data_IF_054493086529
#
_entry.id   IF_054493086529
#
_cell.length_a   1.000
_cell.length_b   1.000
_cell.length_c   1.000
_cell.angle_alpha   90.00
_cell.angle_beta   90.00
_cell.angle_gamma   90.00
#
_symmetry.space_group_name_H-M   'P 1'
#
loop_
_entity.id
_entity.type
_entity.pdbx_description
1 polymer ?
#
# COMPACT_ATOMS: atom_id res chain seq x y z
N UNK A 1 20.02 36.74 5.69
CA UNK A 1 18.95 38.06 4.90
C UNK A 1 17.96 38.24 3.79
N UNK A 2 16.68 37.44 4.54
CA UNK A 2 15.62 38.25 4.47
C UNK A 2 15.83 39.84 2.86
N UNK A 3 15.13 39.69 2.10
CA UNK A 3 13.77 40.13 1.96
C UNK A 3 13.12 40.19 0.48
N UNK A 4 11.81 40.34 0.12
CA UNK A 4 11.05 40.55 -0.72
C UNK A 4 11.68 40.71 -2.52
N UNK A 5 10.67 39.92 -3.20
CA UNK A 5 9.08 40.58 -3.65
C UNK A 5 8.26 39.59 -4.02
N UNK A 6 7.34 39.77 -4.29
CA UNK A 6 5.93 39.38 -5.08
C UNK A 6 5.73 40.17 -6.18
N UNK A 7 4.39 38.74 -7.13
CA UNK A 7 3.93 39.43 -8.27
C UNK A 7 4.59 39.23 -9.27
N UNK A 8 3.67 39.73 -10.15
CA UNK A 8 3.83 38.46 -11.42
C UNK A 8 3.66 39.82 -13.01
N UNK A 9 4.03 39.30 -13.71
CA UNK A 9 3.97 40.20 -14.72
C UNK A 9 3.44 38.88 -16.77
N UNK A 10 2.66 38.64 -16.91
CA UNK A 10 2.26 38.11 -18.43
C UNK A 10 3.43 38.85 -19.11
N UNK A 11 3.38 38.03 -20.27
CA UNK A 11 3.97 38.13 -21.97
C UNK A 11 3.80 36.70 -22.99
N UNK A 12 2.54 37.42 -23.77
CA UNK A 12 2.52 36.15 -24.57
C UNK A 12 3.58 36.32 -25.52
N UNK A 13 4.45 35.28 -26.17
CA UNK A 13 4.31 35.28 -27.85
C UNK A 13 4.33 33.83 -28.73
N UNK A 14 3.34 33.54 -29.25
CA UNK A 14 3.38 32.31 -30.24
C UNK A 14 4.31 32.97 -31.40
N UNK A 15 4.86 31.65 -31.45
CA UNK A 15 5.38 31.69 -32.87
C UNK A 15 5.12 30.06 -33.35
N UNK A 16 4.06 30.02 -34.22
CA UNK A 16 3.83 28.97 -35.38
C UNK A 16 4.61 28.70 -36.22
N UNK A 17 4.82 27.40 -36.24
CA UNK A 17 5.33 26.43 -37.34
C UNK A 17 4.96 25.31 -37.62
N UNK A 18 3.40 24.54 -37.86
CA UNK A 18 3.17 24.18 -38.78
C UNK A 18 3.39 22.59 -38.93
N UNK A 19 2.37 21.88 -39.20
CA UNK A 19 2.87 20.37 -39.51
C UNK A 19 1.84 19.40 -38.99
N UNK A 20 0.65 19.40 -39.71
CA UNK A 20 -0.75 18.09 -39.77
C UNK A 20 -0.45 16.63 -39.13
N UNK A 21 -1.68 16.35 -38.11
CA UNK A 21 -2.38 15.47 -38.51
C UNK A 21 -3.76 15.73 -37.59
N UNK A 22 -4.55 15.14 -37.98
CA UNK A 22 -6.01 15.25 -37.35
C UNK A 22 -5.76 14.02 -36.37
N UNK A 23 -7.17 14.24 -34.92
CA UNK A 23 -8.28 13.33 -34.76
C UNK A 23 -9.27 14.16 -33.81
N UNK A 24 -10.17 14.26 -34.25
CA UNK A 24 -11.43 14.95 -33.79
C UNK A 24 -11.88 14.51 -32.43
N UNK A 25 -12.47 16.18 -31.77
CA UNK A 25 -12.78 16.12 -31.10
C UNK A 25 -14.74 17.05 -31.24
N UNK A 26 -15.90 16.40 -30.61
CA UNK A 26 -16.91 16.65 -30.73
C UNK A 26 -16.96 17.69 -29.87
N UNK A 27 -17.26 19.24 -29.49
CA UNK A 27 -17.81 19.45 -28.50
C UNK A 27 -19.29 20.26 -28.94
N UNK A 28 -19.92 20.36 -28.26
CA UNK A 28 -21.42 20.61 -28.08
C UNK A 28 -21.40 21.81 -27.76
N UNK A 29 -21.64 22.64 -28.60
CA UNK A 29 -22.43 24.56 -29.11
C UNK A 29 -23.41 24.08 -28.22
N UNK A 30 -23.45 25.59 -27.27
CA UNK A 30 -24.99 25.65 -26.43
C UNK A 30 -25.55 26.97 -27.26
N UNK A 31 -26.72 26.75 -27.79
CA UNK A 31 -27.53 27.53 -27.98
C UNK A 31 -28.52 28.30 -27.42
N UNK A 32 -28.19 29.77 -27.03
CA UNK A 32 -29.11 30.56 -26.91
C UNK A 32 -30.22 30.89 -27.43
N UNK A 33 -31.09 30.39 -27.16
CA UNK A 33 -32.72 30.72 -27.83
C UNK A 33 -33.80 31.66 -27.03
N UNK A 34 -33.32 33.34 -27.68
CA UNK A 34 -34.25 34.41 -27.39
C UNK A 34 -35.71 34.45 -27.49
N UNK A 35 -36.53 34.22 -26.83
CA UNK A 35 -37.86 34.74 -27.33
C UNK A 35 -38.76 35.68 -26.85
N UNK A 36 -38.67 36.93 -27.36
CA UNK A 36 -39.77 37.74 -26.92
C UNK A 36 -40.79 37.47 -27.14
N UNK A 37 -41.88 38.13 -26.07
CA UNK A 37 -43.60 38.71 -26.82
C UNK A 37 -43.88 39.63 -25.49
N UNK A 38 -44.01 40.93 -25.21
CA UNK A 38 -44.76 41.77 -24.79
C UNK A 38 -45.88 41.17 -25.08
N UNK A 39 -47.29 41.32 -24.60
CA UNK A 39 -48.06 42.56 -23.23
C UNK A 39 -49.20 42.60 -23.26
N UNK A 40 -49.97 42.76 -22.46
CA UNK A 40 -50.88 43.20 -22.16
C UNK A 40 -51.62 43.11 -20.75
N UNK A 41 -51.73 44.43 -19.86
CA UNK A 41 -52.43 44.74 -18.25
C UNK A 41 -53.95 44.58 -18.59
N UNK A 42 -55.00 43.89 -17.79
CA UNK A 42 -55.34 45.14 -16.28
C UNK A 42 -56.68 43.68 -16.13
N UNK A 43 -57.52 44.61 -14.87
CA UNK A 43 -57.23 43.57 -13.87
C UNK A 43 -59.64 43.47 -13.38
N UNK A 44 -59.32 42.82 -11.93
CA UNK A 44 -60.72 42.62 -11.77
C UNK A 44 -60.31 42.23 -10.33
N UNK A 45 -61.52 42.91 -9.46
CA UNK A 45 -61.22 43.35 -8.03
C UNK A 45 -62.38 42.27 -7.09
N UNK A 46 -62.30 42.01 -5.67
CA UNK A 46 -62.67 41.64 -4.51
C UNK A 46 -62.74 40.30 -4.17
N UNK A 47 -62.90 39.96 -2.87
CA UNK A 47 -62.87 40.27 -1.44
C UNK A 47 -63.11 39.24 -0.73
N UNK A 48 -62.49 39.80 0.46
CA UNK A 48 -62.90 39.09 2.46
C UNK A 48 -62.64 37.85 2.68
N UNK A 49 -61.70 37.38 3.33
CA UNK A 49 -61.77 37.75 4.87
C UNK A 49 -62.10 36.48 5.24
N UNK A 50 -61.73 35.86 6.24
CA UNK A 50 -61.79 34.71 7.32
C UNK A 50 -60.75 34.22 8.01
N UNK A 51 -60.61 34.86 9.39
CA UNK A 51 -59.22 34.84 10.25
C UNK A 51 -59.74 33.82 10.98
N UNK A 52 -58.90 32.75 11.20
CA UNK A 52 -58.66 31.87 12.34
C UNK A 52 -57.32 31.76 13.21
N UNK A 53 -57.44 31.98 14.49
CA UNK A 53 -56.25 32.13 15.46
C UNK A 53 -55.92 30.62 15.84
N UNK A 54 -54.39 29.98 15.38
CA UNK A 54 -53.67 28.74 16.17
C UNK A 54 -52.75 29.20 16.87
N UNK A 55 -52.57 29.19 17.98
CA UNK A 55 -51.19 29.79 18.65
C UNK A 55 -50.07 28.84 18.59
N UNK A 56 -48.79 29.62 18.48
CA UNK A 56 -47.45 28.90 17.65
C UNK A 56 -46.61 27.88 18.85
N UNK A 57 -47.10 26.76 17.89
CA UNK A 57 -45.55 25.47 18.32
C UNK A 57 -44.66 26.20 17.83
N UNK A 58 -43.67 26.31 18.89
CA UNK A 58 -42.11 26.40 18.43
C UNK A 58 -41.37 26.13 17.49
N UNK A 59 -41.12 26.96 16.09
CA UNK A 59 -40.20 26.02 15.13
C UNK A 59 -40.02 24.84 14.78
N UNK A 60 -39.94 24.05 14.75
CA UNK A 60 -39.12 22.94 14.25
C UNK A 60 -38.09 23.75 13.23
N UNK A 61 -36.88 23.46 14.29
CA UNK A 61 -35.59 23.52 13.27
C UNK A 61 -35.61 23.42 11.86
N UNK A 62 -36.12 24.30 10.68
CA UNK A 62 -36.01 23.96 9.60
C UNK A 62 -34.40 23.69 9.30
N UNK A 63 -33.98 22.48 9.26
CA UNK A 63 -32.74 21.52 8.53
C UNK A 63 -32.63 22.20 7.49
N UNK A 64 -31.79 23.39 6.93
CA UNK A 64 -31.38 24.26 5.26
C UNK A 64 -31.76 22.54 4.81
N UNK A 65 -32.76 22.44 3.57
CA UNK A 65 -32.78 21.22 2.66
C UNK A 65 -31.87 21.74 1.45
N UNK A 66 -30.14 20.27 2.13
CA UNK A 66 -29.80 20.62 0.26
C UNK A 66 -30.26 19.43 -0.15
N UNK A 67 -30.96 19.76 -1.36
CA UNK A 67 -31.65 18.25 -2.11
C UNK A 67 -30.67 17.60 -3.17
N UNK A 68 -30.08 16.76 -2.45
CA UNK A 68 -29.64 15.61 -2.82
C UNK A 68 -29.17 14.33 -1.54
N UNK A 69 -30.72 14.03 -1.88
CA UNK A 69 -30.55 12.61 -1.07
C UNK A 69 -29.48 11.77 -1.16
N UNK A 70 -29.02 11.66 0.00
CA UNK A 70 -27.52 10.88 0.02
C UNK A 70 -28.14 9.10 0.39
N UNK A 71 -28.14 8.77 -0.79
CA UNK A 71 -28.60 7.52 -1.55
C UNK A 71 -27.91 6.02 -0.50
N UNK A 72 -26.75 6.90 -0.47
CA UNK A 72 -26.13 5.33 0.25
C UNK A 72 -26.06 5.46 2.11
N UNK A 73 -26.20 6.83 2.58
CA UNK A 73 -26.22 6.63 3.86
C UNK A 73 -28.05 6.89 4.34
N UNK A 74 -29.57 6.39 3.33
CA UNK A 74 -30.09 6.12 3.20
C UNK A 74 -30.68 4.68 3.50
N UNK A 75 -29.24 3.78 2.65
CA UNK A 75 -29.51 2.75 2.13
C UNK A 75 -28.85 2.15 3.82
N UNK A 76 -27.88 2.81 4.53
CA UNK A 76 -27.30 2.10 5.56
C UNK A 76 -27.19 3.42 7.02
N UNK A 77 -28.63 3.23 7.28
CA UNK A 77 -29.03 4.54 7.90
C UNK A 77 -28.06 4.61 9.80
N UNK A 78 -27.49 3.61 10.33
CA UNK A 78 -26.93 3.13 11.72
C UNK A 78 -25.64 3.50 11.39
N UNK A 79 -25.28 3.51 10.17
CA UNK A 79 -23.78 3.91 10.22
C UNK A 79 -23.27 5.05 10.20
N UNK A 80 -21.92 5.15 10.87
CA UNK A 80 -21.13 6.46 11.23
C UNK A 80 -21.09 7.59 10.12
N UNK A 81 -21.81 8.81 10.73
CA UNK A 81 -21.66 9.64 9.31
C UNK A 81 -19.76 9.95 8.59
N UNK A 82 -19.01 9.79 9.18
CA UNK A 82 -17.89 9.68 8.77
C UNK A 82 -17.61 8.88 8.09
N UNK A 83 -18.31 7.32 8.09
CA UNK A 83 -17.90 6.66 7.45
C UNK A 83 -18.06 6.45 5.86
N UNK A 84 -19.05 7.28 5.40
CA UNK A 84 -19.20 8.04 4.03
C UNK A 84 -18.56 9.12 3.38
N UNK A 85 -17.84 9.96 4.68
CA UNK A 85 -16.97 10.66 4.48
C UNK A 85 -15.31 10.17 3.19
N UNK A 86 -15.39 10.63 2.48
CA UNK A 86 -14.01 10.62 1.13
C UNK A 86 -12.50 11.06 2.12
N UNK A 87 -11.66 10.49 1.99
CA UNK A 87 -10.43 11.05 2.11
C UNK A 87 -10.38 12.30 1.51
N UNK A 88 -9.75 13.26 2.29
CA UNK A 88 -9.54 14.45 1.65
C UNK A 88 -8.01 15.16 2.02
N UNK A 89 -7.11 15.31 1.07
CA UNK A 89 -5.59 15.96 1.67
C UNK A 89 -6.10 17.70 1.56
N UNK A 90 -7.11 18.57 2.39
CA UNK A 90 -7.00 19.72 2.47
C UNK A 90 -7.07 20.04 3.95
N UNK A 91 -5.95 21.15 3.85
CA UNK A 91 -5.50 22.22 5.55
C UNK A 91 -7.18 21.92 5.77
N UNK A 92 -6.55 21.93 7.35
CA UNK A 92 -8.19 22.12 8.24
C UNK A 92 -8.83 23.62 8.35
N UNK A 93 -7.21 24.48 8.35
CA UNK A 93 -7.68 25.88 8.78
C UNK A 93 -8.24 26.40 6.80
N UNK A 94 -9.30 27.37 6.79
CA UNK A 94 -9.83 27.72 6.08
C UNK A 94 -8.88 28.72 5.84
N UNK A 95 -8.29 28.95 4.39
CA UNK A 95 -7.75 29.77 3.39
C UNK A 95 -8.12 30.25 2.30
N UNK A 96 -8.20 32.05 2.35
CA UNK A 96 -9.24 32.71 1.60
C UNK A 96 -9.11 32.27 -0.15
N UNK A 97 -9.95 32.39 -0.58
CA UNK A 97 -9.42 31.87 -2.34
C UNK A 97 -9.53 29.99 -2.24
N UNK A 98 -9.65 29.12 -1.52
CA UNK A 98 -9.38 27.82 -1.49
C UNK A 98 -10.90 27.27 -1.00
N UNK A 99 -11.32 26.23 -1.78
CA UNK A 99 -12.69 25.28 -1.16
C UNK A 99 -12.45 24.87 -0.21
N UNK A 100 -13.45 25.35 0.42
CA UNK A 100 -13.85 24.74 2.14
C UNK A 100 -13.67 23.13 2.14
N UNK A 101 -13.02 22.63 3.12
CA UNK A 101 -12.72 21.34 3.28
C UNK A 101 -14.46 20.36 3.33
N UNK A 102 -15.31 21.23 4.14
CA UNK A 102 -16.26 20.37 3.87
C UNK A 102 -17.49 20.21 2.46
N UNK A 103 -16.94 21.20 1.75
CA UNK A 103 -17.35 21.75 0.43
C UNK A 103 -16.40 20.32 -1.12
N UNK A 104 -15.49 20.28 -0.61
CA UNK A 104 -14.49 19.14 -1.16
C UNK A 104 -14.84 17.53 -0.71
N UNK A 105 -15.19 17.19 0.61
CA UNK A 105 -15.84 16.29 0.66
C UNK A 105 -16.72 15.90 0.74
N UNK A 106 -17.95 17.11 0.38
CA UNK A 106 -19.24 17.11 -0.34
C UNK A 106 -19.30 16.42 -2.08
N UNK A 107 -18.33 17.66 -3.00
CA UNK A 107 -18.19 17.44 -3.97
C UNK A 107 -17.70 15.99 -4.37
N UNK A 108 -16.67 15.10 -3.69
CA UNK A 108 -15.96 13.98 -3.85
C UNK A 108 -17.18 12.63 -3.69
N UNK A 109 -18.07 13.37 -2.52
CA UNK A 109 -18.89 12.40 -1.88
C UNK A 109 -20.09 12.36 -3.34
N UNK A 110 -20.33 13.01 -3.88
CA UNK A 110 -21.14 13.03 -4.83
C UNK A 110 -20.86 12.56 -6.15
N UNK A 111 -19.58 13.00 -6.68
CA UNK A 111 -18.75 11.75 -7.96
C UNK A 111 -18.58 10.80 -7.45
N UNK A 112 -18.95 10.20 -6.13
CA UNK A 112 -18.26 8.26 -5.70
C UNK A 112 -19.83 7.99 -5.62
N UNK A 113 -20.59 8.58 -5.64
CA UNK A 113 -22.08 8.22 -5.22
C UNK A 113 -22.63 8.01 -6.92
N UNK A 114 -21.99 8.94 -7.78
CA UNK A 114 -22.49 8.82 -9.38
C UNK A 114 -22.23 8.13 -10.01
N UNK A 115 -20.92 6.96 -10.08
CA UNK A 115 -20.44 6.22 -10.52
C UNK A 115 -20.95 4.85 -10.20
N UNK A 116 -21.44 4.24 -10.86
CA UNK A 116 -21.99 2.22 -10.75
C UNK A 116 -20.31 1.69 -10.90
N UNK A 117 -20.27 0.89 -9.95
CA UNK A 117 -18.89 0.26 -9.76
C UNK A 117 -19.12 -0.81 -10.95
N UNK A 118 -20.33 -1.55 -11.13
CA UNK A 118 -20.30 -2.91 -11.88
C UNK A 118 -20.21 -1.96 -13.45
N UNK A 119 -20.97 -0.90 -13.73
CA UNK A 119 -20.80 -0.60 -14.96
C UNK A 119 -19.43 0.13 -15.34
N UNK A 120 -18.35 0.36 -14.26
CA UNK A 120 -16.99 1.00 -14.31
C UNK A 120 -16.13 -0.45 -14.70
N UNK A 121 -16.56 -1.73 -14.47
CA UNK A 121 -16.13 -2.75 -14.97
C UNK A 121 -15.62 -3.25 -16.01
N UNK A 122 -17.07 -2.81 -16.47
CA UNK A 122 -17.47 -3.48 -18.18
C UNK A 122 -17.19 -2.55 -18.80
N UNK A 123 -17.26 -1.56 -18.49
CA UNK A 123 -16.27 -0.21 -19.27
C UNK A 123 -14.91 -0.58 -19.77
N UNK A 124 -14.00 -1.14 -18.42
CA UNK A 124 -12.75 -1.53 -18.19
C UNK A 124 -12.48 -2.59 -19.22
N UNK A 125 -13.47 -3.34 -19.77
CA UNK A 125 -13.63 -4.29 -20.43
C UNK A 125 -13.59 -5.89 -19.59
N UNK A 126 -13.80 -5.38 -18.38
CA UNK A 126 -13.43 -6.57 -17.12
C UNK A 126 -14.80 -7.57 -16.88
N UNK A 127 -14.72 -8.39 -16.51
CA UNK A 127 -16.41 -8.88 -16.04
C UNK A 127 -16.12 -9.69 -14.76
N UNK A 128 -17.26 -9.19 -13.67
CA UNK A 128 -17.56 -9.70 -12.53
C UNK A 128 -17.20 -11.16 -11.98
N UNK A 129 -17.26 -11.92 -13.17
CA UNK A 129 -17.35 -13.54 -13.20
C UNK A 129 -15.78 -13.87 -13.02
N UNK A 130 -14.93 -13.03 -13.86
CA UNK A 130 -13.50 -13.21 -14.84
C UNK A 130 -12.44 -12.85 -13.39
N UNK A 131 -13.18 -11.82 -12.58
CA UNK A 131 -12.56 -11.63 -10.70
C UNK A 131 -12.80 -12.27 -10.00
N UNK A 132 -14.27 -13.02 -9.56
CA UNK A 132 -14.35 -13.36 -8.53
C UNK A 132 -14.63 -15.14 -8.47
N UNK A 133 -14.51 -16.03 -10.09
CA UNK A 133 -14.79 -17.21 -10.26
C UNK A 133 -13.38 -17.70 -9.82
N UNK A 134 -13.22 -18.68 -8.73
CA UNK A 134 -12.21 -19.44 -8.46
C UNK A 134 -11.67 -20.55 -9.60
N UNK A 135 -10.94 -20.31 -10.33
CA UNK A 135 -10.49 -21.27 -11.34
C UNK A 135 -9.24 -22.01 -10.78
N UNK A 136 -9.50 -23.68 -10.77
CA UNK A 136 -7.93 -24.23 -10.26
C UNK A 136 -6.72 -24.23 -11.08
N UNK A 137 -7.25 -23.64 -12.53
CA UNK A 137 -6.01 -23.50 -13.46
C UNK A 137 -5.32 -22.29 -13.71
N UNK A 138 -6.12 -20.79 -12.51
CA UNK A 138 -5.70 -19.57 -12.77
C UNK A 138 -5.31 -19.17 -11.09
N UNK A 139 -4.19 -18.44 -10.95
CA UNK A 139 -3.87 -18.04 -9.59
C UNK A 139 -5.34 -17.04 -9.00
N UNK A 140 -5.65 -16.92 -7.56
CA UNK A 140 -5.94 -16.23 -7.15
C UNK A 140 -5.72 -14.83 -7.33
N UNK A 141 -6.89 -13.99 -7.32
CA UNK A 141 -6.95 -12.80 -8.10
C UNK A 141 -6.43 -11.58 -6.76
N UNK A 142 -6.96 -11.97 -5.83
CA UNK A 142 -6.38 -11.34 -4.33
C UNK A 142 -4.64 -11.54 -4.10
N UNK A 143 -4.04 -12.26 -4.34
CA UNK A 143 -2.59 -12.42 -4.54
C UNK A 143 -1.73 -11.18 -5.30
N UNK A 144 -2.68 -10.41 -6.23
CA UNK A 144 -2.35 -9.29 -6.94
C UNK A 144 -2.36 -8.17 -6.66
N UNK A 145 -3.03 -8.42 -5.02
CA UNK A 145 -3.54 -6.83 -4.83
C UNK A 145 -2.42 -6.05 -4.20
N UNK A 146 -2.94 -5.16 -4.92
CA UNK A 146 -1.64 -3.87 -4.71
C UNK A 146 -2.87 -2.38 -3.21
N UNK A 147 -1.73 -2.77 -2.38
CA UNK A 147 -2.57 -1.84 -1.12
C UNK A 147 -2.06 -0.31 -0.72
N UNK A 148 -1.88 -0.51 -2.23
CA UNK A 148 -1.16 1.25 -2.61
C UNK A 148 -2.23 1.91 -2.99
N UNK A 149 -2.74 1.62 -3.40
CA UNK A 149 -4.50 1.94 -3.89
C UNK A 149 -5.55 2.32 -2.99
N UNK A 150 -4.90 1.51 -1.59
CA UNK A 150 -6.20 1.96 -0.18
C UNK A 150 -5.79 3.34 0.35
N UNK A 151 -6.89 4.55 0.46
CA UNK A 151 -6.52 5.39 0.92
C UNK A 151 -6.57 5.90 2.76
N UNK A 152 -6.23 4.84 3.87
CA UNK A 152 -6.64 4.71 4.67
C UNK A 152 -5.97 3.17 4.85
N UNK A 153 -5.28 3.37 6.46
CA UNK A 153 -4.94 1.95 6.62
C UNK A 153 -6.21 0.99 7.32
N UNK A 154 -5.90 -0.09 7.91
CA UNK A 154 -7.08 -1.12 8.28
C UNK A 154 -7.43 -0.28 9.96
N UNK A 155 -6.63 0.26 10.68
CA UNK A 155 -7.21 0.69 11.70
C UNK A 155 -7.80 2.29 11.96
N UNK A 156 -6.89 3.00 11.02
CA UNK A 156 -8.09 4.23 10.75
C UNK A 156 -9.28 4.06 10.66
N UNK A 157 -9.97 2.84 9.06
CA UNK A 157 -10.95 2.52 9.30
C UNK A 157 -12.02 1.63 10.22
N UNK A 158 -11.31 1.15 10.88
CA UNK A 158 -12.06 0.67 12.15
C UNK A 158 -12.12 1.62 13.41
N UNK A 159 -11.56 2.21 12.99
CA UNK A 159 -11.34 3.53 14.30
C UNK A 159 -12.89 4.31 13.95
N UNK A 160 -12.91 4.83 12.37
CA UNK A 160 -14.58 5.12 12.37
C UNK A 160 -15.81 4.83 12.43
N UNK A 161 -15.17 3.23 12.07
CA UNK A 161 -16.71 2.56 12.81
C UNK A 161 -16.86 2.57 14.22
N UNK A 162 -15.75 2.65 14.89
CA UNK A 162 -16.12 2.63 16.14
C UNK A 162 -16.44 3.26 17.14
N UNK A 163 -16.30 4.93 16.23
CA UNK A 163 -17.06 6.49 16.92
C UNK A 163 -18.45 5.69 16.71
N UNK A 164 -18.94 4.64 16.36
CA UNK A 164 -20.88 4.85 16.73
C UNK A 164 -20.88 4.67 18.29
N UNK A 165 -21.54 5.49 18.73
CA UNK A 165 -21.91 4.90 19.91
C UNK A 165 -23.58 3.67 19.94
N UNK A 166 -23.93 3.23 19.23
CA UNK A 166 -24.87 2.30 18.36
C UNK A 166 -24.33 0.86 18.06
N UNK A 167 -24.14 -0.03 19.18
CA UNK A 167 -23.61 -1.18 18.52
C UNK A 167 -23.36 -1.75 17.43
N UNK A 168 -24.62 -1.98 17.05
CA UNK A 168 -25.82 -2.27 15.57
C UNK A 168 -24.92 -1.41 14.24
N UNK A 169 -24.53 0.46 14.76
CA UNK A 169 -24.17 0.97 13.54
C UNK A 169 -22.57 0.90 13.32
N UNK A 170 -21.84 0.09 14.59
CA UNK A 170 -20.05 -0.06 14.65
C UNK A 170 -19.89 -1.11 13.12
N UNK A 171 -20.09 -1.02 12.03
CA UNK A 171 -19.57 -1.08 10.90
C UNK A 171 -19.43 -0.04 9.78
N UNK A 172 -18.50 -0.61 8.63
CA UNK A 172 -18.40 0.17 7.58
C UNK A 172 -19.00 0.30 6.62
N UNK A 173 -19.82 0.76 6.03
CA UNK A 173 -20.97 0.78 4.91
C UNK A 173 -20.07 0.77 3.70
N UNK A 174 -20.36 -0.79 3.07
CA UNK A 174 -19.67 -1.27 1.59
C UNK A 174 -20.35 -2.07 0.64
N UNK A 175 -19.92 -2.51 -0.27
CA UNK A 175 -20.43 -2.81 -1.42
C UNK A 175 -19.36 -4.04 -2.00
N UNK A 176 -19.53 -5.30 -2.00
CA UNK A 176 -19.08 -6.34 -2.48
C UNK A 176 -19.48 -7.22 -3.44
N UNK A 177 -18.30 -8.11 -4.18
CA UNK A 177 -18.69 -9.12 -5.41
C UNK A 177 -19.21 -9.87 -4.78
N UNK A 178 -20.30 -10.56 -4.99
CA UNK A 178 -21.07 -11.73 -3.83
C UNK A 178 -21.50 -12.42 -5.45
N UNK A 179 -21.42 -13.90 -5.11
CA UNK A 179 -22.39 -15.41 -6.29
C UNK A 179 -23.68 -14.88 -5.66
N UNK A 180 -24.82 -14.89 -6.39
CA UNK A 180 -25.97 -15.00 -6.19
C UNK A 180 -26.18 -16.64 -6.67
N UNK A 181 -26.31 -16.97 -7.35
CA UNK A 181 -27.12 -17.96 -8.14
C UNK A 181 -25.52 -18.54 -9.59
N UNK A 182 -25.23 -19.90 -9.57
CA UNK A 182 -24.93 -20.43 -10.56
C UNK A 182 -23.59 -19.46 -10.94
N UNK A 183 -22.87 -19.16 -10.70
CA UNK A 183 -21.72 -17.87 -11.08
C UNK A 183 -22.24 -16.72 -11.34
N UNK A 184 -23.66 -16.29 -10.99
CA UNK A 184 -24.13 -15.16 -11.36
C UNK A 184 -23.51 -14.50 -10.27
N UNK A 185 -22.39 -13.42 -10.50
CA UNK A 185 -21.86 -12.27 -9.36
C UNK A 185 -22.38 -10.65 -9.77
N UNK A 186 -22.41 -10.92 -8.53
CA UNK A 186 -22.76 -8.82 -8.70
C UNK A 186 -23.04 -8.34 -7.41
N UNK A 187 -22.23 -6.73 -7.58
CA UNK A 187 -22.21 -5.81 -6.58
C UNK A 187 -23.37 -6.12 -5.25
N UNK A 188 -23.01 -6.01 -4.44
CA UNK A 188 -24.26 -6.31 -3.13
C UNK A 188 -23.54 -5.16 -1.90
N UNK A 189 -24.38 -4.62 -1.80
CA UNK A 189 -24.34 -3.92 -0.19
C UNK A 189 -23.91 -4.43 0.90
N UNK A 190 -22.96 -4.42 1.83
CA UNK A 190 -22.50 -5.28 3.20
C UNK A 190 -21.69 -4.17 3.45
N UNK A 191 -21.73 -5.07 5.19
CA UNK A 191 -21.40 -3.92 6.60
C UNK A 191 -20.23 -5.01 6.89
N UNK A 192 -18.85 -3.70 6.99
CA UNK A 192 -17.48 -4.41 7.27
C UNK A 192 -17.35 -3.68 8.59
N UNK A 193 -17.31 -5.50 9.75
CA UNK A 193 -17.40 -5.31 11.10
C UNK A 193 -16.54 -5.40 11.37
N UNK A 194 -15.05 -6.02 11.28
CA UNK A 194 -14.00 -6.54 11.27
C UNK A 194 -12.73 -6.30 9.70
N UNK A 195 -11.37 -6.41 10.18
CA UNK A 195 -10.60 -6.66 9.70
C UNK A 195 -9.38 -7.07 9.94
N UNK A 196 -9.03 -7.73 9.27
CA UNK A 196 -7.45 -8.70 9.68
C UNK A 196 -6.39 -8.35 8.75
N UNK A 197 -5.48 -6.98 9.80
CA UNK A 197 -4.85 -6.62 8.38
C UNK A 197 -3.75 -7.49 8.14
N UNK A 198 -3.42 -8.75 9.03
CA UNK A 198 -2.28 -9.84 8.40
C UNK A 198 -2.64 -10.29 7.19
N UNK A 199 -3.80 -10.66 7.37
CA UNK A 199 -4.63 -11.51 6.32
C UNK A 199 -4.96 -10.81 4.58
N UNK A 200 -5.54 -9.27 5.30
CA UNK A 200 -6.18 -8.49 4.08
C UNK A 200 -7.48 -8.91 3.70
N UNK A 201 -8.01 -9.61 5.43
CA UNK A 201 -9.39 -10.19 5.03
C UNK A 201 -10.48 -9.02 5.90
N UNK A 202 -11.78 -9.74 5.34
CA UNK A 202 -12.64 -8.36 6.01
C UNK A 202 -13.86 -9.51 6.67
N UNK A 203 -14.43 -9.63 7.80
CA UNK A 203 -15.50 -10.33 8.50
C UNK A 203 -16.86 -9.41 7.85
N UNK A 204 -17.98 -9.90 6.60
CA UNK A 204 -18.40 -9.06 6.15
C UNK A 204 -20.25 -9.18 6.71
N UNK A 205 -20.95 -8.20 6.84
CA UNK A 205 -22.07 -8.95 6.81
C UNK A 205 -23.29 -8.37 5.45
N UNK A 206 -23.56 -9.46 5.00
CA UNK A 206 -24.15 -9.20 3.33
C UNK A 206 -25.87 -8.66 3.70
N UNK A 207 -26.03 -7.05 3.16
CA UNK A 207 -27.20 -6.30 3.43
C UNK A 207 -27.13 -5.20 3.97
N UNK A 208 -27.58 -4.27 3.61
CA UNK A 208 -27.79 -2.65 4.16
C UNK A 208 -28.05 -2.48 5.72
N UNK A 209 -28.72 -3.46 6.40
CA UNK A 209 -29.51 -3.60 7.38
C UNK A 209 -29.60 -5.04 8.14
N UNK A 210 -29.42 -4.68 9.57
CA UNK A 210 -29.47 -6.00 10.40
C UNK A 210 -30.41 -7.05 10.38
N UNK A 211 -29.99 -8.35 10.15
CA UNK A 211 -31.28 -9.24 10.18
C UNK A 211 -30.64 -10.07 11.36
N UNK A 212 -31.99 -10.79 11.80
CA UNK A 212 -31.67 -11.32 12.77
C UNK A 212 -31.04 -13.21 12.51
N UNK A 213 -29.61 -12.89 13.58
CA UNK A 213 -29.10 -14.53 12.99
C UNK A 213 -28.15 -14.39 12.22
N UNK A 214 -27.68 -13.35 11.76
CA UNK A 214 -26.86 -13.37 10.33
C UNK A 214 -25.33 -13.96 10.99
N UNK A 215 -24.48 -14.64 10.05
CA UNK A 215 -23.34 -14.94 10.40
C UNK A 215 -22.23 -14.06 9.78
N UNK A 216 -21.21 -13.70 10.11
CA UNK A 216 -20.36 -12.69 8.96
C UNK A 216 -19.19 -13.56 7.81
N UNK A 217 -19.41 -13.74 7.04
CA UNK A 217 -18.80 -14.51 5.77
C UNK A 217 -17.08 -13.66 6.00
N UNK A 218 -16.50 -14.12 5.57
CA UNK A 218 -14.71 -13.83 5.50
C UNK A 218 -14.60 -13.69 4.10
N UNK A 219 -14.01 -12.45 3.63
CA UNK A 219 -14.05 -11.90 2.24
C UNK A 219 -12.64 -11.08 1.97
N UNK A 220 -11.49 -11.86 1.10
CA UNK A 220 -10.59 -10.62 0.93
C UNK A 220 -10.97 -9.52 0.96
N UNK A 221 -10.04 -8.74 1.21
CA UNK A 221 -10.60 -6.63 1.23
C UNK A 221 -10.18 -6.59 -0.37
N UNK A 222 -9.63 -7.19 -1.33
CA UNK A 222 -9.35 -6.48 -2.66
C UNK A 222 -10.95 -7.06 -3.65
N UNK A 223 -12.02 -7.51 -2.62
CA UNK A 223 -13.22 -7.98 -3.38
C UNK A 223 -14.31 -6.70 -2.92
N UNK A 224 -14.08 -6.06 -1.90
CA UNK A 224 -14.97 -5.17 -1.29
C UNK A 224 -14.59 -3.89 -1.80
N UNK A 225 -15.51 -2.88 -2.26
CA UNK A 225 -15.24 -1.50 -1.83
C UNK A 225 -16.22 -0.48 -0.82
N UNK A 226 -15.54 0.16 0.11
CA UNK A 226 -15.96 0.70 1.34
C UNK A 226 -16.73 2.10 0.26
N UNK A 227 -17.97 2.59 1.04
CA UNK A 227 -18.65 3.43 0.03
C UNK A 227 -17.96 4.92 0.24
N UNK A 228 -17.10 5.47 1.67
CA UNK A 228 -16.11 6.54 1.21
C UNK A 228 -14.87 6.12 0.10
N UNK A 229 -14.71 5.28 -0.60
CA UNK A 229 -13.64 4.94 -1.71
C UNK A 229 -13.67 5.12 -2.80
N UNK A 230 -12.81 5.77 -3.76
CA UNK A 230 -13.03 6.32 -4.98
C UNK A 230 -13.52 4.98 -6.00
N UNK A 231 -14.63 4.78 -6.58
CA UNK A 231 -14.74 3.67 -7.29
C UNK A 231 -13.99 3.69 -8.66
N UNK A 232 -13.73 4.69 -9.64
CA UNK A 232 -12.60 4.47 -10.56
C UNK A 232 -11.23 4.16 -9.86
N UNK A 233 -10.38 4.25 -8.30
CA UNK A 233 -9.41 3.64 -7.71
C UNK A 233 -9.59 2.43 -7.83
N UNK A 234 -10.76 1.52 -7.16
CA UNK A 234 -11.14 0.78 -6.52
C UNK A 234 -10.64 0.02 -7.84
N UNK A 235 -11.86 0.23 -9.23
CA UNK A 235 -11.86 -0.41 -10.20
C UNK A 235 -10.31 -0.41 -11.13
N UNK A 236 -9.85 0.66 -10.80
CA UNK A 236 -8.10 0.60 -11.18
C UNK A 236 -7.35 -0.46 -10.58
N UNK A 237 -7.61 -0.51 -9.22
CA UNK A 237 -6.78 -1.53 -8.64
C UNK A 237 -7.13 -3.25 -9.15
N UNK A 238 -8.34 -3.43 -9.46
CA UNK A 238 -9.06 -4.67 -9.54
C UNK A 238 -8.47 -4.70 -11.69
N UNK A 239 -8.24 -3.74 -12.08
CA UNK A 239 -7.29 -3.99 -13.52
C UNK A 239 -6.05 -4.29 -13.68
N UNK A 240 -5.34 -3.49 -12.51
CA UNK A 240 -3.82 -3.72 -11.97
C UNK A 240 -3.15 -4.69 -11.65
N UNK A 241 -4.02 -5.40 -10.56
CA UNK A 241 -4.45 -7.08 -10.73
C UNK A 241 -5.00 -8.19 -11.36
N UNK A 242 -5.52 -8.02 -12.06
CA UNK A 242 -5.84 -8.82 -13.49
C UNK A 242 -4.98 -8.86 -14.24
N UNK A 243 -4.21 -7.85 -14.72
CA UNK A 243 -2.65 -7.60 -15.54
C UNK A 243 -2.03 -8.21 -14.65
N UNK A 244 -1.60 -8.13 -14.00
CA UNK A 244 -0.27 -8.75 -13.19
C UNK A 244 -0.68 -10.24 -13.21
N UNK A 245 -2.02 -10.51 -12.97
CA UNK A 245 -2.01 -12.43 -12.80
C UNK A 245 -1.81 -12.72 -14.26
N UNK A 246 -2.57 -11.92 -15.17
CA UNK A 246 -2.10 -12.63 -16.66
C UNK A 246 -0.76 -12.27 -17.14
N UNK A 247 -0.20 -11.74 -16.74
CA UNK A 247 1.37 -11.58 -16.78
C UNK A 247 2.31 -12.57 -15.76
N UNK A 248 1.83 -12.97 -14.54
CA UNK A 248 2.65 -13.95 -13.98
C UNK A 248 1.96 -15.36 -14.65
N UNK A 249 0.76 -15.84 -14.95
CA UNK A 249 0.43 -16.98 -15.17
C UNK A 249 1.28 -17.25 -17.23
N UNK A 250 1.53 -15.97 -17.55
CA UNK A 250 1.91 -16.11 -18.90
C UNK A 250 3.76 -16.58 -18.86
N UNK A 251 4.28 -16.09 -17.46
CA UNK A 251 5.41 -16.17 -17.16
C UNK A 251 5.66 -17.14 -16.63
N UNK A 252 4.67 -17.53 -16.18
CA UNK A 252 4.61 -19.44 -15.38
C UNK A 252 4.63 -20.19 -16.47
N UNK A 253 4.10 -20.09 -17.47
CA UNK A 253 3.48 -21.26 -18.92
C UNK A 253 4.94 -20.89 -19.72
N UNK A 254 5.76 -19.42 -20.05
CA UNK A 254 6.72 -19.94 -20.41
C UNK A 254 8.54 -20.09 -19.71
N UNK A 255 8.13 -20.07 -18.21
CA UNK A 255 9.02 -20.77 -17.65
C UNK A 255 9.01 -22.37 -17.19
N UNK A 256 7.85 -22.88 -17.71
CA UNK A 256 7.38 -24.07 -17.30
C UNK A 256 7.78 -24.89 -18.56
N UNK A 257 7.80 -24.11 -20.47
CA UNK A 257 8.10 -24.50 -21.25
C UNK A 257 10.07 -24.47 -21.04
N UNK A 258 10.90 -23.50 -21.00
CA UNK A 258 12.17 -23.64 -20.60
C UNK A 258 12.48 -25.35 -19.45
N UNK A 259 11.52 -25.41 -18.40
CA UNK A 259 12.25 -26.54 -17.53
C UNK A 259 11.54 -27.62 -18.17
N UNK A 260 10.67 -27.74 -19.39
CA UNK A 260 10.72 -29.17 -19.70
C UNK A 260 11.54 -29.37 -21.04
N UNK A 261 12.34 -28.00 -21.29
CA UNK A 261 13.28 -28.76 -22.01
C UNK A 261 14.58 -29.59 -21.77
N UNK A 262 14.91 -30.56 -23.00
CA UNK A 262 16.42 -30.95 -22.85
C UNK A 262 17.16 -30.91 -22.42
N UNK A 263 18.15 -31.60 -21.13
CA UNK A 263 18.78 -31.04 -20.05
C UNK A 263 20.69 -31.77 -20.90
N UNK A 264 20.02 -32.61 -21.53
CA UNK A 264 21.35 -33.20 -22.67
C UNK A 264 22.19 -32.67 -22.95
N UNK A 265 23.53 -32.77 -23.36
CA UNK A 265 24.81 -32.24 -23.56
C UNK A 265 24.73 -30.68 -22.90
N UNK A 266 24.10 -30.19 -21.87
CA UNK A 266 24.08 -28.75 -21.78
C UNK A 266 25.30 -28.96 -20.64
N UNK A 267 26.50 -27.91 -20.92
CA UNK A 267 27.51 -27.60 -19.46
C UNK A 267 26.86 -27.66 -18.52
N UNK A 268 27.48 -28.40 -17.56
CA UNK A 268 27.04 -28.07 -15.83
C UNK A 268 28.03 -26.57 -15.12
N UNK A 269 27.71 -26.51 -13.63
CA UNK A 269 28.42 -25.88 -13.08
C UNK A 269 30.11 -26.30 -13.65
N UNK A 270 31.26 -25.48 -13.94
CA UNK A 270 32.37 -25.69 -13.77
C UNK A 270 33.15 -26.78 -12.64
N UNK A 271 33.79 -27.66 -12.52
CA UNK A 271 34.12 -28.65 -11.60
C UNK A 271 34.69 -28.07 -10.42
N UNK A 272 35.56 -27.20 -11.03
CA UNK A 272 36.71 -26.57 -10.17
C UNK A 272 35.38 -25.44 -9.38
N UNK A 273 34.92 -24.86 -9.61
CA UNK A 273 33.81 -23.59 -9.50
C UNK A 273 33.00 -24.45 -7.99
N UNK A 274 32.19 -25.78 -8.68
CA UNK A 274 31.47 -26.63 -7.79
C UNK A 274 32.76 -27.08 -6.11
N UNK A 275 33.52 -27.58 -6.49
CA UNK A 275 34.01 -27.97 -5.72
C UNK A 275 35.17 -26.65 -4.93
N UNK A 276 35.28 -25.52 -5.53
CA UNK A 276 35.22 -24.07 -4.68
C UNK A 276 34.05 -24.13 -3.63
N UNK A 277 32.83 -23.79 -4.18
CA UNK A 277 31.32 -23.74 -3.67
C UNK A 277 31.53 -24.44 -2.12
N UNK A 278 31.45 -26.05 -1.96
CA UNK A 278 31.51 -26.99 -1.32
C UNK A 278 32.69 -26.42 -0.17
N UNK A 279 33.52 -26.10 -0.50
CA UNK A 279 34.52 -25.72 0.23
C UNK A 279 34.59 -24.07 1.16
N UNK A 280 34.22 -23.08 0.32
CA UNK A 280 33.98 -22.49 1.01
C UNK A 280 32.58 -22.47 1.93
N UNK A 281 31.88 -23.46 1.83
CA UNK A 281 30.27 -23.45 2.43
C UNK A 281 30.44 -24.28 3.40
N UNK A 282 31.34 -25.07 3.83
CA UNK A 282 31.02 -25.75 4.64
C UNK A 282 32.49 -26.10 5.56
N UNK A 283 33.81 -25.17 4.74
CA UNK A 283 34.96 -24.54 5.91
C UNK A 283 34.71 -24.06 7.36
N UNK A 284 33.48 -23.30 7.23
CA UNK A 284 33.11 -22.78 8.46
C UNK A 284 33.30 -24.13 9.94
N UNK A 285 33.74 -23.26 11.32
CA UNK A 285 33.66 -24.22 12.31
C UNK A 285 32.49 -24.96 12.35
N UNK A 286 30.76 -23.92 12.71
CA UNK A 286 30.06 -24.76 12.95
C UNK A 286 29.47 -25.33 11.69
N UNK A 287 29.52 -25.63 10.71
CA UNK A 287 29.12 -26.47 9.90
C UNK A 287 30.01 -27.31 9.48
N UNK A 288 31.44 -27.88 10.35
CA UNK A 288 32.08 -28.89 10.60
C UNK A 288 31.06 -30.22 10.52
N UNK A 289 31.87 -31.49 10.05
CA UNK A 289 31.12 -33.00 10.26
C UNK A 289 30.98 -33.56 11.16
N UNK A 290 31.66 -32.47 12.30
CA UNK A 290 31.60 -32.86 14.01
C UNK A 290 30.13 -32.39 14.37
N UNK A 291 29.95 -31.08 13.93
CA UNK A 291 28.78 -30.08 14.34
C UNK A 291 27.37 -30.77 13.85
N UNK A 292 27.36 -30.98 12.55
CA UNK A 292 26.25 -31.29 11.17
C UNK A 292 26.92 -32.46 10.29
N UNK A 293 26.61 -33.65 10.70
CA UNK A 293 26.93 -34.54 10.29
C UNK A 293 26.72 -34.75 8.46
N UNK A 294 25.26 -34.07 7.88
CA UNK A 294 25.14 -34.61 6.95
C UNK A 294 25.49 -32.92 5.68
N UNK A 295 26.48 -32.45 6.81
CA UNK A 295 26.44 -31.18 5.35
C UNK A 295 27.01 -31.46 4.18
N UNK A 296 28.29 -31.97 3.91
CA UNK A 296 28.63 -32.73 2.68
C UNK A 296 27.38 -32.95 1.68
N UNK A 297 26.80 -34.02 2.57
CA UNK A 297 25.66 -34.65 1.36
C UNK A 297 24.14 -33.45 1.07
N UNK A 298 23.98 -32.65 1.76
CA UNK A 298 23.51 -31.06 2.17
C UNK A 298 24.09 -30.29 0.77
N UNK A 299 25.38 -30.01 1.10
CA UNK A 299 26.02 -28.67 0.00
C UNK A 299 26.34 -29.89 -1.46
N UNK A 300 26.04 -31.03 -1.58
CA UNK A 300 25.92 -31.76 -2.88
C UNK A 300 24.48 -31.09 -3.22
N UNK A 301 23.48 -31.90 -2.38
CA UNK A 301 22.43 -31.49 -3.38
C UNK A 301 22.38 -29.99 -3.74
N UNK A 302 22.33 -28.87 -2.78
CA UNK A 302 22.33 -27.41 -3.64
C UNK A 302 23.45 -27.49 -4.01
N UNK A 303 24.25 -27.84 -4.41
CA UNK A 303 25.24 -27.61 -6.24
C UNK A 303 24.47 -28.55 -7.37
N UNK A 304 23.78 -29.37 -6.86
CA UNK A 304 22.88 -30.08 -7.79
C UNK A 304 21.70 -29.62 -8.10
N UNK A 305 20.92 -28.56 -7.42
CA UNK A 305 20.24 -27.62 -7.33
C UNK A 305 20.77 -26.17 -7.96
N UNK A 306 21.97 -25.97 -8.01
CA UNK A 306 22.48 -24.72 -8.37
C UNK A 306 22.74 -25.10 -10.18
N UNK A 307 23.56 -26.39 -10.17
CA UNK A 307 23.91 -27.10 -11.59
C UNK A 307 22.10 -27.24 -12.43
N UNK A 308 21.02 -27.71 -11.74
CA UNK A 308 19.78 -27.49 -12.46
C UNK A 308 19.29 -25.94 -12.28
N UNK A 309 19.41 -25.41 -12.20
CA UNK A 309 19.14 -23.67 -12.39
C UNK A 309 19.65 -22.99 -13.14
N UNK A 310 21.35 -22.98 -13.83
CA UNK A 310 22.53 -23.08 -14.59
C UNK A 310 21.69 -23.63 -15.45
N UNK A 311 21.80 -24.80 -15.90
CA UNK A 311 20.93 -25.77 -17.26
C UNK A 311 19.91 -24.79 -17.60
N UNK A 312 18.69 -24.91 -16.69
CA UNK A 312 17.61 -24.00 -16.67
C UNK A 312 17.37 -22.50 -17.64
N UNK A 313 18.64 -21.82 -17.19
CA UNK A 313 18.77 -20.83 -17.47
C UNK A 313 19.31 -20.65 -19.42
N UNK A 314 20.13 -21.61 -19.11
CA UNK A 314 20.90 -21.87 -20.51
C UNK A 314 19.67 -22.05 -21.38
N UNK A 315 18.74 -23.26 -21.40
CA UNK A 315 17.44 -23.24 -21.98
C UNK A 315 16.67 -22.21 -22.08
N UNK A 316 16.94 -21.24 -21.29
CA UNK A 316 16.05 -19.88 -21.03
C UNK A 316 16.42 -18.90 -22.55
N UNK A 317 18.07 -18.79 -22.45
CA UNK A 317 19.02 -17.95 -23.74
C UNK A 317 18.50 -18.29 -24.78
N UNK A 318 18.45 -19.90 -24.87
CA UNK A 318 19.08 -20.93 -26.19
C UNK A 318 17.45 -20.54 -26.68
N UNK A 319 16.20 -20.71 -25.93
CA UNK A 319 14.84 -20.37 -26.62
C UNK A 319 14.39 -19.06 -27.22
N UNK A 320 15.26 -17.68 -26.44
CA UNK A 320 14.89 -16.61 -26.66
C UNK A 320 15.67 -16.36 -27.69
N UNK A 321 17.05 -16.58 -27.95
CA UNK A 321 17.72 -16.48 -29.24
C UNK A 321 16.97 -17.01 -30.79
N UNK A 322 16.18 -18.16 -29.98
CA UNK A 322 15.74 -18.80 -31.12
C UNK A 322 14.47 -18.31 -31.08
N UNK A 323 13.82 -17.99 -30.59
CA UNK A 323 12.59 -16.97 -30.80
C UNK A 323 12.82 -15.73 -31.35
N UNK A 324 13.90 -14.87 -31.32
CA UNK A 324 14.53 -13.78 -31.91
C UNK A 324 15.27 -14.05 -33.48
N UNK A 325 15.02 -15.14 -33.93
CA UNK A 325 15.51 -15.62 -34.87
C UNK A 325 14.12 -16.32 -35.90
N UNK A 326 13.42 -16.93 -35.60
CA UNK A 326 12.75 -17.56 -35.98
C UNK A 326 11.04 -17.24 -35.90
N UNK A 327 10.36 -16.60 -36.47
CA UNK A 327 8.92 -15.84 -36.26
C UNK A 327 7.87 -17.02 -36.20
N UNK A 328 8.36 -17.80 -36.42
CA UNK A 328 7.03 -18.56 -36.71
C UNK A 328 6.54 -19.49 -35.12
N UNK A 329 7.93 -19.59 -34.26
CA UNK A 329 8.23 -19.97 -33.04
C UNK A 329 8.04 -19.18 -32.07
N UNK A 330 8.26 -17.40 -32.38
CA UNK A 330 7.62 -16.18 -31.76
C UNK A 330 6.33 -16.40 -31.44
N UNK A 331 5.47 -16.28 -32.98
CA UNK A 331 4.11 -16.32 -32.94
C UNK A 331 3.27 -17.12 -31.84
N UNK A 332 3.98 -18.74 -32.02
CA UNK A 332 3.92 -20.09 -31.10
C UNK A 332 3.37 -19.57 -29.84
N UNK A 333 4.73 -19.51 -29.49
CA UNK A 333 5.20 -18.90 -27.79
C UNK A 333 4.02 -17.64 -27.42
N UNK A 334 4.19 -16.57 -28.77
CA UNK A 334 2.98 -15.31 -28.05
C UNK A 334 1.64 -16.13 -28.33
N UNK A 335 1.00 -16.58 -28.83
CA UNK A 335 0.00 -17.43 -28.51
C UNK A 335 -0.20 -18.14 -27.29
N UNK A 336 0.91 -18.98 -27.19
CA UNK A 336 0.45 -19.99 -25.97
C UNK A 336 0.29 -18.87 -24.77
N UNK A 337 1.31 -17.82 -24.49
CA UNK A 337 1.58 -17.39 -23.22
C UNK A 337 0.37 -16.30 -23.39
N UNK A 338 -0.03 -15.96 -24.41
CA UNK A 338 -0.92 -14.22 -24.74
C UNK A 338 -0.02 -13.56 -24.09
N UNK A 339 1.59 -13.32 -24.48
CA UNK A 339 2.14 -12.46 -24.13
C UNK A 339 3.56 -11.87 -25.25
N UNK A 340 3.92 -11.02 -25.29
CA UNK A 340 5.05 -10.35 -26.27
C UNK A 340 6.65 -10.80 -25.75
N UNK A 341 7.66 -11.15 -26.06
CA UNK A 341 8.73 -11.63 -25.95
C UNK A 341 9.34 -10.75 -24.88
N UNK A 342 8.77 -9.58 -25.27
CA UNK A 342 9.98 -8.43 -24.07
C UNK A 342 9.39 -8.33 -22.68
N UNK A 343 8.24 -8.28 -22.81
CA UNK A 343 6.78 -8.95 -21.63
C UNK A 343 7.60 -10.45 -20.85
N UNK A 344 8.03 -11.35 -21.69
CA UNK A 344 7.88 -12.41 -20.77
C UNK A 344 9.83 -12.42 -20.21
N UNK A 345 10.77 -11.50 -21.11
CA UNK A 345 12.29 -11.25 -20.46
C UNK A 345 11.85 -10.47 -19.01
N UNK A 346 11.32 -9.32 -19.38
CA UNK A 346 10.79 -8.91 -18.13
C UNK A 346 10.54 -9.26 -16.85
N UNK A 347 9.86 -9.96 -17.26
CA UNK A 347 8.88 -10.73 -15.87
C UNK A 347 7.82 -10.17 -15.64
N UNK A 348 6.98 -10.65 -14.34
CA UNK A 348 5.59 -10.13 -13.94
C UNK A 348 5.94 -9.20 -13.11
N UNK A 349 6.92 -8.79 -12.54
CA UNK A 349 7.42 -7.10 -11.61
C UNK A 349 7.45 -6.29 -12.87
N UNK A 350 6.09 -5.91 -13.31
CA UNK A 350 5.86 -4.36 -13.32
C UNK A 350 7.53 -3.65 -12.94
N UNK A 351 7.93 -2.64 -13.92
CA UNK A 351 8.80 -2.43 -13.51
C UNK A 351 8.41 -1.32 -12.24
N UNK A 352 8.87 -1.25 -11.15
CA UNK A 352 8.73 -0.11 -10.31
C UNK A 352 8.63 0.71 -11.68
N UNK A 353 7.81 1.78 -10.72
CA UNK A 353 7.81 3.26 -11.77
C UNK A 353 8.56 3.98 -10.81
N UNK A 354 9.79 3.70 -11.06
CA UNK A 354 11.21 4.39 -11.00
C UNK A 354 10.17 5.96 -11.48
N UNK A 355 9.48 6.61 -10.79
CA UNK A 355 8.97 7.44 -10.94
C UNK A 355 9.53 8.28 -12.00
N UNK A 356 9.13 8.00 -13.54
CA UNK A 356 9.99 8.24 -14.80
C UNK A 356 10.10 10.12 -15.45
N UNK A 357 10.93 10.44 -14.14
CA UNK A 357 11.17 11.67 -13.70
C UNK A 357 9.72 12.37 -12.78
N UNK A 358 9.71 12.39 -11.66
CA UNK A 358 8.72 13.26 -11.18
C UNK A 358 8.95 14.53 -11.93
N UNK A 359 7.35 15.22 -12.19
CA UNK A 359 7.25 16.57 -13.04
C UNK A 359 8.20 17.29 -13.32
N UNK A 360 8.90 17.70 -14.18
CA UNK A 360 10.58 18.45 -14.06
C UNK A 360 10.41 19.16 -13.48
N UNK A 361 9.25 19.96 -12.93
CA UNK A 361 9.19 21.46 -11.53
C UNK A 361 9.60 20.78 -10.46
N UNK A 362 9.45 19.24 -10.11
CA UNK A 362 9.52 18.42 -9.03
C UNK A 362 11.11 18.24 -8.47
N UNK A 363 11.43 18.14 -9.89
CA UNK A 363 12.80 17.47 -9.76
C UNK A 363 14.07 19.05 -9.34
N UNK A 364 14.21 18.80 -7.75
CA UNK A 364 15.25 19.93 -7.81
C UNK A 364 16.40 19.57 -8.36
N UNK A 365 16.89 20.21 -9.53
CA UNK A 365 18.37 20.26 -10.63
C UNK A 365 19.38 20.48 -9.34
N UNK A 366 19.87 19.03 -8.85
CA UNK A 366 21.30 19.63 -8.06
C UNK A 366 21.70 19.72 -9.08
N UNK A 367 22.74 20.97 -8.87
CA UNK A 367 23.56 21.63 -9.90
C UNK A 367 24.51 20.47 -10.09
N UNK A 368 25.87 21.45 -10.19
CA UNK A 368 27.48 20.32 -10.28
C UNK A 368 27.57 20.10 -8.86
N UNK A 369 26.93 18.94 -8.50
CA UNK A 369 26.78 18.49 -7.24
C UNK A 369 28.01 17.20 -7.25
N UNK A 370 28.94 17.88 -7.37
CA UNK A 370 30.16 16.48 -7.26
C UNK A 370 30.19 15.86 -5.70
N UNK A 371 29.25 14.42 -6.08
CA UNK A 371 29.74 13.37 -5.21
C UNK A 371 30.96 13.47 -4.34
N UNK A 372 32.00 13.23 -5.44
CA UNK A 372 33.10 12.98 -4.33
C UNK A 372 34.06 13.99 -3.61
N UNK A 373 33.35 15.12 -4.07
CA UNK A 373 34.15 16.56 -2.95
C UNK A 373 33.26 16.05 -1.91
N UNK A 374 31.66 15.96 -1.67
CA UNK A 374 30.95 15.98 -0.84
C UNK A 374 31.02 14.80 0.19
N UNK A 375 30.95 13.63 -0.52
CA UNK A 375 31.48 12.55 0.53
C UNK A 375 33.13 12.73 0.68
N UNK A 376 33.72 12.96 0.40
CA UNK A 376 35.28 13.39 1.23
C UNK A 376 34.94 14.76 2.11
N UNK A 377 34.01 15.44 1.90
CA UNK A 377 33.98 16.61 2.72
C UNK A 377 33.16 15.92 4.13
N UNK A 378 32.19 15.13 3.72
CA UNK A 378 31.28 14.46 4.37
C UNK A 378 31.81 13.11 5.65
N UNK A 379 33.19 12.54 5.11
CA UNK A 379 34.04 11.90 5.61
C UNK A 379 34.99 12.30 6.19
N UNK A 380 35.34 13.72 6.31
CA UNK A 380 36.58 14.50 7.30
C UNK A 380 35.50 15.04 7.87
N UNK A 381 34.69 15.47 8.14
CA UNK A 381 33.51 16.16 8.49
C UNK A 381 33.20 15.23 10.01
N UNK A 382 32.59 14.02 9.67
CA UNK A 382 32.28 12.84 10.11
C UNK A 382 33.20 12.34 10.65
N UNK A 383 33.04 12.11 12.52
CA UNK A 383 33.92 11.40 13.02
C UNK A 383 33.91 9.47 13.19
N UNK A 384 32.25 9.21 12.51
CA UNK A 384 32.41 7.95 12.70
C UNK A 384 32.88 7.25 11.91
N UNK A 385 34.47 7.48 10.78
CA UNK A 385 34.84 6.79 10.11
C UNK A 385 36.22 6.63 11.03
N UNK A 386 36.86 7.26 12.48
CA UNK A 386 37.77 7.13 13.11
C UNK A 386 37.69 5.91 13.79
N UNK A 387 38.26 5.48 13.47
CA UNK A 387 38.49 3.32 14.54
C UNK A 387 38.47 3.64 15.70
N UNK A 388 38.80 5.26 16.54
CA UNK A 388 38.64 5.08 17.76
C UNK A 388 37.09 5.62 18.40
N UNK A 389 36.39 6.33 17.56
CA UNK A 389 34.89 6.91 17.64
C UNK A 389 34.02 5.42 17.33
N UNK A 390 34.21 4.96 16.65
CA UNK A 390 33.80 3.58 16.25
C UNK A 390 33.99 2.73 17.03
N UNK A 391 34.78 2.35 17.61
CA UNK A 391 35.22 1.65 19.42
C UNK A 391 34.80 2.44 20.22
N UNK A 392 35.13 3.42 20.62
CA UNK A 392 33.99 4.08 21.67
C UNK A 392 32.46 3.80 21.32
N UNK A 393 32.13 4.49 20.19
CA UNK A 393 30.60 3.90 20.07
C UNK A 393 30.35 2.56 20.33
N UNK A 394 30.96 1.55 19.82
CA UNK A 394 30.12 -0.09 20.04
C UNK A 394 30.71 -0.41 21.14
N UNK A 395 31.90 0.17 22.28
CA UNK A 395 31.70 -0.11 23.15
C UNK A 395 30.75 0.34 24.66
N UNK A 396 30.17 1.88 24.11
CA UNK A 396 29.18 2.27 25.02
C UNK A 396 27.34 1.88 24.16
N UNK A 397 27.53 1.07 23.55
CA UNK A 397 26.44 0.35 22.70
C UNK A 397 26.63 -1.04 23.67
N UNK A 398 27.31 -1.64 23.82
CA UNK A 398 27.44 -2.78 24.27
C UNK A 398 27.28 -2.23 25.72
N UNK A 399 28.06 -1.84 26.56
CA UNK A 399 27.30 -1.69 28.00
C UNK A 399 25.26 -1.16 27.61
N UNK A 400 25.03 -0.08 26.90
CA UNK A 400 23.82 0.14 26.71
C UNK A 400 22.75 -1.56 26.08
N UNK A 401 23.65 -2.43 25.59
CA UNK A 401 22.83 -3.65 25.71
C UNK A 401 22.53 -4.36 27.10
N UNK A 402 23.72 -4.20 27.69
CA UNK A 402 23.53 -5.00 28.99
C UNK A 402 22.38 -4.92 29.83
N UNK A 403 22.03 -2.90 29.55
CA UNK A 403 21.00 -2.51 30.44
C UNK A 403 19.75 -3.14 29.66
N UNK A 404 19.14 -3.21 28.30
CA UNK A 404 18.24 -3.51 27.56
C UNK A 404 18.07 -5.28 27.56
N UNK A 405 18.81 -5.76 27.97
CA UNK A 405 18.61 -7.06 28.34
C UNK A 405 18.46 -7.62 29.67
N UNK A 406 19.08 -6.56 30.73
CA UNK A 406 18.29 -6.82 31.99
C UNK A 406 17.19 -6.37 31.98
N UNK A 407 16.76 -6.78 32.74
CA UNK A 407 15.45 -6.59 33.82
C UNK A 407 15.41 -5.68 35.06
N UNK A 408 14.57 -4.76 34.39
CA UNK A 408 14.18 -3.82 35.67
C UNK A 408 13.27 -4.84 36.57
N UNK A 409 12.66 -5.75 36.95
CA UNK A 409 12.02 -6.45 37.83
C UNK A 409 12.29 -7.66 37.93
N UNK A 410 12.86 -8.51 39.44
CA UNK A 410 12.90 -9.69 39.32
C UNK A 410 11.95 -10.67 38.91
N UNK A 411 12.21 -11.73 38.32
CA UNK A 411 11.19 -12.58 37.27
C UNK A 411 11.27 -13.70 38.31
N UNK A 412 11.25 -14.29 39.30
CA UNK A 412 11.05 -15.36 40.19
C UNK A 412 10.46 -16.75 39.80
N UNK A 413 11.81 -17.86 39.57
CA UNK A 413 11.18 -19.22 39.09
C UNK A 413 10.63 -19.67 39.91
N UNK A 414 10.30 -18.94 41.07
CA UNK A 414 9.05 -20.41 42.06
C UNK A 414 7.75 -20.41 41.50
N UNK A 415 6.84 -21.37 41.53
CA UNK A 415 5.70 -20.85 41.29
C UNK A 415 4.93 -20.24 42.10
N UNK A 416 5.31 -20.40 43.31
CA UNK A 416 4.23 -19.67 44.12
C UNK A 416 5.48 -18.99 45.59
N UNK A 417 4.73 -17.95 46.03
CA UNK A 417 5.89 -17.24 47.48
C UNK A 417 4.39 -15.72 47.70
N UNK A 418 4.96 -15.65 48.86
CA UNK A 418 3.69 -14.99 49.95
C UNK A 418 4.12 -13.43 49.13
N UNK A 419 3.27 -12.62 49.23
CA UNK A 419 2.54 -11.26 48.82
C UNK A 419 4.07 -10.46 49.47
N UNK A 420 4.32 -10.16 50.45
CA UNK A 420 5.42 -9.80 51.18
C UNK A 420 6.92 -9.88 51.09
N UNK A 421 7.00 -11.11 50.84
CA UNK A 421 8.11 -11.56 50.55
C UNK A 421 8.97 -11.07 48.95
N UNK A 422 7.59 -11.39 47.99
CA UNK A 422 7.91 -10.97 46.53
C UNK A 422 8.01 -9.23 46.47
N UNK A 423 7.51 -8.43 47.62
CA UNK A 423 7.34 -7.00 47.52
C UNK A 423 8.57 -6.38 47.80
N UNK A 424 9.50 -7.24 48.95
CA UNK A 424 10.09 -7.20 49.27
C UNK A 424 11.44 -7.40 48.50
N UNK A 425 11.28 -8.44 48.02
CA UNK A 425 12.35 -8.73 46.61
C UNK A 425 12.42 -7.86 45.41
N UNK A 426 11.14 -7.82 45.32
CA UNK A 426 11.13 -6.76 44.18
C UNK A 426 11.54 -5.31 44.57
N UNK A 427 11.38 -5.05 45.66
CA UNK A 427 11.36 -3.36 46.48
C UNK A 427 13.57 -3.48 46.54
N UNK A 428 14.11 -4.77 46.74
CA UNK A 428 15.58 -4.93 47.17
C UNK A 428 15.97 -4.97 45.66
N UNK A 429 15.36 -5.20 44.44
CA UNK A 429 16.12 -5.26 43.24
C UNK A 429 15.86 -4.21 42.90
N UNK A 430 15.24 -3.43 42.82
CA UNK A 430 14.44 -1.95 41.92
C UNK A 430 15.92 -1.41 42.93
N UNK A 431 16.04 -1.30 43.92
CA UNK A 431 17.08 -0.47 45.11
C UNK A 431 18.34 -0.55 44.03
N UNK A 432 18.70 -2.24 43.83
CA UNK A 432 19.86 -2.38 43.44
C UNK A 432 19.73 -2.22 42.23
N UNK A 433 19.22 -2.27 41.03
CA UNK A 433 19.05 -1.69 39.73
C UNK A 433 19.70 -0.05 39.26
N UNK A 434 18.68 0.55 40.52
CA UNK A 434 18.96 1.94 40.81
C UNK A 434 19.98 2.74 40.72
N UNK A 435 20.82 2.00 42.04
CA UNK A 435 22.78 1.79 42.29
C UNK A 435 23.23 1.82 41.29
N UNK A 436 22.69 0.66 40.50
CA UNK A 436 23.67 0.20 39.44
C UNK A 436 23.56 0.78 38.25
N UNK A 437 22.62 1.54 37.82
CA UNK A 437 21.91 2.51 36.83
C UNK A 437 22.65 3.94 36.73
N UNK A 438 22.73 3.99 38.30
CA UNK A 438 22.88 5.62 38.72
C UNK A 438 24.49 5.70 39.02
N UNK A 439 25.67 4.40 39.07
CA UNK A 439 26.85 4.81 39.92
C UNK A 439 27.09 4.05 38.65
N UNK A 440 27.21 2.38 38.90
CA UNK A 440 28.58 1.45 37.93
C UNK A 440 28.38 1.64 36.69
N UNK A 441 27.02 1.45 35.73
CA UNK A 441 26.55 1.91 34.44
C UNK A 441 26.89 3.20 33.60
N UNK A 442 26.93 4.27 34.61
CA UNK A 442 27.50 5.62 34.33
C UNK A 442 29.01 5.31 34.38
N UNK A 443 29.93 4.78 35.01
CA UNK A 443 31.31 4.81 35.43
C UNK A 443 31.70 4.30 34.21
N UNK A 444 31.07 3.14 33.58
CA UNK A 444 31.69 2.08 32.72
C UNK A 444 31.68 2.56 30.93
N UNK A 445 30.04 3.39 31.03
CA UNK A 445 30.66 4.54 30.08
C UNK A 445 31.33 5.22 29.95
N UNK A 446 31.74 5.91 30.78
CA UNK A 446 32.69 6.89 31.12
C UNK A 446 34.14 6.06 30.75
N UNK A 447 34.14 5.07 31.46
CA UNK A 447 35.67 4.14 30.98
C UNK A 447 35.89 3.93 29.89
N UNK A 448 34.60 3.31 29.26
CA UNK A 448 34.83 3.01 27.61
C UNK A 448 35.79 4.15 26.75
N UNK A 449 34.67 5.23 27.14
CA UNK A 449 35.30 6.66 26.79
C UNK A 449 36.95 7.35 26.63
N UNK A 450 37.17 7.09 28.00
CA UNK A 450 38.20 7.12 28.84
C UNK A 450 39.25 6.43 28.11
N UNK A 451 39.54 4.63 28.50
CA UNK A 451 39.94 3.61 27.48
C UNK A 451 40.74 4.05 25.99
N UNK A 452 39.68 4.58 24.95
CA UNK A 452 39.90 4.73 23.72
C UNK A 452 40.89 6.21 23.49
N UNK A 453 40.14 7.10 24.52
CA UNK A 453 40.99 8.72 24.53
C UNK A 453 42.27 8.49 24.70
N UNK A 454 42.87 7.10 25.74
CA UNK A 454 44.25 7.47 26.08
C UNK A 454 44.41 5.74 25.89
N UNK A 455 45.04 5.88 24.53
CA UNK A 455 45.61 4.35 24.61
C UNK A 455 46.81 3.80 24.93
N UNK A 456 47.09 2.72 25.75
CA UNK A 456 48.77 2.35 26.31
C UNK A 456 49.62 2.83 25.49
N UNK A 457 50.51 3.68 25.59
CA UNK A 457 51.81 3.78 25.31
C UNK A 457 51.93 2.50 24.83
N UNK A 458 52.59 2.33 23.47
CA UNK A 458 53.13 0.74 23.16
C UNK A 458 54.31 0.83 23.91
N UNK A 459 54.73 0.94 24.92
CA UNK A 459 56.85 0.67 24.84
C UNK A 459 57.05 -0.93 23.58
N UNK A 460 57.78 -0.09 22.61
CA UNK A 460 58.10 -1.00 22.26
C UNK A 460 58.04 -2.08 20.80
#
# INVERSE_FOLDING_TARGET
MLEHHLRPDRNFSLTNAQGEATLSAFSLTRSEETISRKGVMSPVRDKQQATERRDPTPPRSLIGISATYNKSAILFPDAHKAAFEPKVQVPFTYQRGRIPRKIEIERRRRQYEFHDVQELVELAGLTLKQLAKKDSQELPLEVFDDTSYDCRNPSEWMEIAGQNENENGRYLPAEGIYEFVNEDFRMRPCRVIAWDAAKNELKVLWGPTPVPDETPDVVPRFFVRLLAEDPIVYVKRLVSAQQQREKAMAWIRYRLCCDAMPLEGLSGLDSGLGARLRHLGTGMPHLSKAVFPDVEERAERLIAEFTLAWKRSHNRILLQDRMERDEVLLRTVANATQMSLEELVRGPNMAIQRTDKGKGDSVIPIGNFDFEERERSFTFSTYYTQPEVVTALTGVRSECIKVLEGSLFNLPKARQMQLAKFQQLQQDHMSSMAKYLKGEWTENICDVIRKVSHPPVRDG
#
